data_IF_337988639661
#
_entry.id   IF_337988639661
#
_cell.length_a   1.000
_cell.length_b   1.000
_cell.length_c   1.000
_cell.angle_alpha   90.00
_cell.angle_beta   90.00
_cell.angle_gamma   90.00
#
_symmetry.space_group_name_H-M   'P 1'
#
loop_
_entity.id
_entity.type
_entity.pdbx_description
1 polymer ?
#
# COMPACT_ATOMS: atom_id res chain seq x y z
N UNK A 1 12.51 -13.21 1.54
CA UNK A 1 12.10 -11.49 1.38
C UNK A 1 12.23 -11.91 2.78
N UNK A 2 12.85 -10.19 3.24
CA UNK A 2 12.58 -10.28 4.85
C UNK A 2 11.96 -8.86 4.81
N UNK A 3 11.38 -9.27 5.94
CA UNK A 3 9.56 -8.34 5.98
C UNK A 3 9.92 -7.58 6.88
N UNK A 4 10.05 -6.06 6.41
CA UNK A 4 10.43 -4.89 7.50
C UNK A 4 8.94 -4.47 8.43
N UNK A 5 9.36 -3.50 9.31
CA UNK A 5 8.20 -3.10 9.88
C UNK A 5 8.06 -1.67 9.53
N UNK A 6 6.81 -1.36 9.12
CA UNK A 6 6.57 -0.14 8.42
C UNK A 6 7.31 0.88 9.54
N UNK A 7 7.49 1.60 10.18
CA UNK A 7 8.67 1.84 10.87
C UNK A 7 9.96 2.05 11.25
N UNK A 8 10.17 0.77 10.24
CA UNK A 8 11.76 0.82 10.07
C UNK A 8 12.29 1.18 8.45
N UNK A 9 11.38 1.78 7.59
CA UNK A 9 11.42 2.89 6.66
C UNK A 9 11.16 3.91 6.77
N UNK A 10 11.36 5.21 6.03
CA UNK A 10 10.66 6.26 6.71
C UNK A 10 9.23 6.75 5.87
N UNK A 11 8.33 6.43 6.16
CA UNK A 11 7.49 6.58 5.23
C UNK A 11 5.79 7.61 6.33
N UNK A 12 7.04 8.45 6.58
CA UNK A 12 6.16 9.43 8.10
C UNK A 12 4.81 9.80 7.39
N UNK A 13 4.94 10.46 5.99
CA UNK A 13 3.78 11.30 5.15
C UNK A 13 2.72 9.97 4.47
N UNK A 14 3.02 8.73 4.20
CA UNK A 14 2.41 8.10 3.52
C UNK A 14 1.84 6.97 3.97
N UNK A 15 0.23 7.07 4.48
CA UNK A 15 -0.01 5.61 5.17
C UNK A 15 -0.16 4.58 4.34
N UNK A 16 0.33 3.49 4.99
CA UNK A 16 -0.01 2.14 4.26
C UNK A 16 -1.14 1.67 4.16
N UNK A 17 -1.32 0.63 2.95
CA UNK A 17 -2.78 0.07 2.88
C UNK A 17 -2.60 -1.91 3.79
N UNK A 18 -3.50 -1.32 4.73
CA UNK A 18 -3.69 -2.83 5.13
C UNK A 18 -4.00 -3.86 4.03
N UNK A 19 -3.50 -4.92 4.58
CA UNK A 19 -4.22 -6.22 3.59
C UNK A 19 -5.63 -6.61 4.00
N UNK A 20 -6.05 -6.37 2.72
CA UNK A 20 -7.99 -7.00 2.77
C UNK A 20 -8.39 -5.54 2.34
N UNK A 21 -8.01 -4.71 2.55
CA UNK A 21 -8.59 -3.06 2.02
C UNK A 21 -9.18 -3.31 0.50
N UNK A 22 -10.43 -2.76 0.49
CA UNK A 22 -11.28 -2.84 -1.01
C UNK A 22 -10.51 -2.16 -1.95
N UNK A 23 -10.43 -2.64 -3.31
CA UNK A 23 -9.83 -1.64 -4.33
C UNK A 23 -10.13 -0.25 -4.42
N UNK A 24 -11.61 -0.28 -4.20
CA UNK A 24 -11.86 1.37 -4.29
C UNK A 24 -10.90 2.55 -3.29
N UNK A 25 -10.78 1.67 -2.04
CA UNK A 25 -10.23 2.52 -0.90
C UNK A 25 -8.33 2.49 -1.36
N UNK A 26 -7.88 1.34 -2.17
CA UNK A 26 -6.92 1.61 -2.45
C UNK A 26 -6.53 2.57 -3.59
N UNK A 27 -7.27 2.85 -4.61
CA UNK A 27 -7.27 3.60 -5.83
C UNK A 27 -7.32 5.13 -4.64
N UNK A 28 -8.43 5.39 -4.10
CA UNK A 28 -8.26 6.82 -3.35
C UNK A 28 -7.29 6.98 -2.83
N UNK A 29 -6.53 6.25 -1.97
CA UNK A 29 -5.23 5.99 -1.13
C UNK A 29 -4.36 6.75 -2.09
N UNK A 30 -3.75 6.14 -3.26
CA UNK A 30 -3.30 6.45 -4.01
C UNK A 30 -2.92 7.59 -4.83
N UNK A 31 -4.32 8.16 -5.01
CA UNK A 31 -4.34 9.65 -5.38
C UNK A 31 -4.39 10.53 -4.65
N UNK A 32 -4.98 10.32 -3.49
CA UNK A 32 -4.84 11.25 -2.38
C UNK A 32 -3.22 12.04 -1.72
N UNK A 33 -2.48 10.59 -2.37
CA UNK A 33 -1.20 10.30 -1.59
C UNK A 33 0.08 10.92 -2.62
N UNK A 34 -0.82 11.07 -4.17
CA UNK A 34 0.03 11.70 -5.10
C UNK A 34 1.16 11.05 -5.42
N UNK A 35 1.15 9.45 -5.15
CA UNK A 35 2.24 8.39 -5.74
C UNK A 35 1.76 7.64 -6.39
N UNK A 36 2.16 6.48 -7.07
CA UNK A 36 1.60 5.56 -8.05
C UNK A 36 2.05 4.11 -7.25
N UNK A 37 2.00 4.08 -6.09
CA UNK A 37 2.19 2.78 -5.59
C UNK A 37 2.32 3.07 -3.52
N UNK A 38 1.93 1.78 -2.92
CA UNK A 38 2.00 1.90 -1.77
C UNK A 38 1.85 0.89 -1.14
N UNK A 39 2.88 1.00 0.22
CA UNK A 39 2.92 -0.44 0.96
C UNK A 39 2.01 -0.92 1.46
N UNK A 40 1.60 -2.48 1.12
CA UNK A 40 0.87 -3.18 2.02
C UNK A 40 1.39 -3.85 3.45
N UNK A 41 0.71 -3.77 4.14
CA UNK A 41 0.66 -4.15 5.84
C UNK A 41 0.09 -5.01 6.04
N UNK A 42 0.44 -5.98 7.03
CA UNK A 42 -0.06 -6.62 7.96
C UNK A 42 -1.01 -6.15 9.45
N UNK A 43 -1.66 -6.58 10.11
CA UNK A 43 -2.10 -5.98 11.59
C UNK A 43 -0.93 -5.85 12.57
N UNK A 44 -0.32 -5.81 11.97
CA UNK A 44 1.65 -6.08 12.77
C UNK A 44 2.23 -4.53 11.91
N UNK A 45 1.43 -4.68 11.12
CA UNK A 45 2.73 -3.53 10.49
C UNK A 45 3.59 -3.62 9.28
N UNK A 46 3.89 -4.96 9.29
CA UNK A 46 5.12 -5.85 8.63
C UNK A 46 4.54 -5.66 6.94
N UNK A 47 5.76 -5.08 6.46
CA UNK A 47 5.25 -5.05 5.10
C UNK A 47 5.54 -5.98 4.42
N UNK A 48 4.34 -6.36 3.78
CA UNK A 48 4.14 -8.09 2.29
C UNK A 48 4.11 -7.42 1.14
N UNK A 49 4.19 -6.21 0.29
CA UNK A 49 4.64 -6.22 -0.53
C UNK A 49 3.88 -4.94 -1.07
N UNK A 50 3.75 -4.36 -2.23
CA UNK A 50 3.64 -2.77 -2.56
C UNK A 50 2.27 -3.06 -4.30
N UNK A 51 1.35 -2.61 -3.54
CA UNK A 51 0.53 -1.98 -4.59
C UNK A 51 0.40 -0.89 -5.40
N UNK A 52 0.30 -1.41 -6.82
CA UNK A 52 0.99 -0.07 -7.73
C UNK A 52 -0.40 0.61 -8.22
N UNK A 53 -0.61 1.66 -8.81
CA UNK A 53 -1.44 2.16 -9.59
C UNK A 53 -1.74 0.76 -10.76
N UNK A 54 -0.90 0.54 -11.45
CA UNK A 54 -1.12 -0.57 -12.69
C UNK A 54 -1.60 -1.65 -12.05
N UNK A 55 -1.24 -2.01 -11.08
CA UNK A 55 -2.00 -3.50 -9.74
C UNK A 55 -3.54 -3.30 -10.26
N UNK A 56 -3.96 -1.59 -9.66
CA UNK A 56 -5.08 -1.52 -9.76
C UNK A 56 -5.88 -1.56 -11.00
N UNK A 57 -5.36 -0.98 -12.04
CA UNK A 57 -6.15 -0.88 -13.71
C UNK A 57 -6.01 -2.55 -13.90
N UNK A 58 -5.12 -3.20 -13.89
CA UNK A 58 -5.61 -5.12 -14.42
C UNK A 58 -6.56 -5.43 -13.44
N UNK A 59 -7.05 -5.31 -11.88
CA UNK A 59 -7.76 -5.70 -11.52
C UNK A 59 -9.37 -5.34 -11.71
N UNK A 60 -9.04 -4.03 -12.62
CA UNK A 60 -10.61 -3.38 -12.81
C UNK A 60 -11.20 -3.85 -14.41
N UNK A 61 -10.09 -4.65 -14.74
CA UNK A 61 -10.12 -4.89 -16.37
C UNK A 61 -10.60 -6.62 -15.98
#
# INVERSE_FOLDING_TARGET
>A
MRSLKISEVMWNHIEPIRCGTPLPRVVKALLENHVSGLPVVDDQRHVLGFVSEQDCIHALL
#
